data_IF_117614248929
#
_entry.id   IF_117614248929
#
_cell.length_a   1.000
_cell.length_b   1.000
_cell.length_c   1.000
_cell.angle_alpha   90.00
_cell.angle_beta   90.00
_cell.angle_gamma   90.00
#
_symmetry.space_group_name_H-M   'P 1'
#
loop_
_entity.id
_entity.type
_entity.pdbx_description
1 polymer ?
#
# COMPACT_ATOMS: atom_id res chain seq x y z
N UNK A 1 15.07 -9.17 -0.66
CA UNK A 1 15.68 -10.08 0.84
C UNK A 1 15.09 -10.74 1.17
N UNK A 2 13.75 -9.87 1.87
CA UNK A 2 12.87 -10.55 2.72
C UNK A 2 12.20 -12.10 1.85
N UNK A 3 11.53 -11.78 0.95
CA UNK A 3 11.13 -13.21 -0.13
C UNK A 3 12.28 -13.97 -0.51
N UNK A 4 13.23 -13.15 -0.58
CA UNK A 4 14.02 -14.45 -1.11
C UNK A 4 14.42 -15.13 -0.02
N UNK A 5 15.28 -14.92 1.00
CA UNK A 5 15.22 -15.79 2.75
C UNK A 5 14.11 -16.43 2.76
N UNK A 6 13.04 -16.23 2.59
CA UNK A 6 11.83 -17.13 3.47
C UNK A 6 11.50 -17.90 2.16
N UNK A 7 11.39 -17.65 1.10
CA UNK A 7 11.52 -18.81 -0.20
C UNK A 7 12.67 -19.75 0.00
N UNK A 8 13.86 -19.21 0.02
CA UNK A 8 15.00 -20.21 0.00
C UNK A 8 14.76 -21.25 1.35
N UNK A 9 14.31 -20.73 2.37
CA UNK A 9 13.89 -21.09 3.37
C UNK A 9 13.17 -22.42 3.28
N UNK A 10 12.12 -21.94 3.10
CA UNK A 10 10.85 -23.06 3.10
C UNK A 10 10.36 -23.96 1.72
N UNK A 11 10.77 -23.46 0.71
CA UNK A 11 10.34 -23.45 -0.44
C UNK A 11 8.98 -23.88 -1.19
N UNK A 12 7.80 -22.76 -0.47
CA UNK A 12 6.57 -22.83 -0.70
C UNK A 12 6.05 -21.54 -1.27
N UNK A 13 4.87 -21.39 -2.09
CA UNK A 13 4.51 -20.31 -2.82
C UNK A 13 4.07 -18.78 -1.54
N UNK A 14 4.57 -18.03 -1.77
CA UNK A 14 3.86 -16.94 -0.91
C UNK A 14 3.34 -15.87 -1.19
N UNK A 15 3.38 -15.74 -0.50
CA UNK A 15 1.80 -14.12 -0.63
C UNK A 15 2.12 -12.82 0.34
N UNK A 16 2.27 -12.13 0.04
CA UNK A 16 2.13 -10.68 0.40
C UNK A 16 0.81 -10.41 0.86
N UNK A 17 0.36 -10.88 2.32
CA UNK A 17 -0.86 -10.36 3.15
C UNK A 17 -1.00 -8.82 2.65
N UNK A 18 0.14 -8.10 3.82
CA UNK A 18 0.13 -6.49 3.68
C UNK A 18 0.86 -5.97 3.59
N UNK A 19 1.22 -5.06 2.77
CA UNK A 19 2.03 -3.47 2.99
C UNK A 19 1.91 -2.28 3.16
N UNK A 20 1.85 -1.54 3.64
CA UNK A 20 1.03 -0.12 3.86
C UNK A 20 2.26 0.69 4.09
N UNK A 21 2.02 2.18 4.05
CA UNK A 21 2.79 3.26 4.26
C UNK A 21 1.74 4.21 5.47
N UNK A 22 1.86 4.25 6.39
CA UNK A 22 1.28 4.85 7.55
C UNK A 22 1.52 6.74 7.49
N UNK A 23 1.09 7.74 7.16
CA UNK A 23 1.43 8.67 7.58
C UNK A 23 0.51 9.99 7.72
N UNK A 24 1.14 10.99 8.02
CA UNK A 24 0.31 11.86 8.88
C UNK A 24 -0.06 12.68 7.43
N UNK A 25 -0.94 13.11 7.22
CA UNK A 25 -2.00 13.73 5.74
C UNK A 25 -2.08 15.39 6.47
N UNK A 26 -2.06 16.59 5.43
CA UNK A 26 -2.35 17.72 5.94
C UNK A 26 -3.56 17.42 4.75
N UNK A 27 -4.62 17.69 5.25
CA UNK A 27 -6.14 17.95 4.29
C UNK A 27 -5.35 18.43 2.86
N UNK A 28 -4.78 19.59 2.73
CA UNK A 28 -4.92 19.80 1.25
C UNK A 28 -3.72 19.20 0.73
N UNK A 29 -3.26 18.05 0.67
CA UNK A 29 -1.83 16.99 0.23
C UNK A 29 -2.77 15.60 0.53
N UNK A 30 -3.54 15.30 0.89
CA UNK A 30 -4.09 14.04 1.04
C UNK A 30 -4.57 13.46 0.43
N UNK A 31 -5.10 13.95 -1.14
CA UNK A 31 -5.50 13.50 -2.54
C UNK A 31 -4.25 13.40 -3.32
N UNK A 32 -3.36 14.30 -3.24
CA UNK A 32 -1.97 14.11 -3.72
C UNK A 32 -1.11 13.34 -3.35
N UNK A 33 -0.55 11.91 -2.62
CA UNK A 33 -0.10 11.51 -2.15
C UNK A 33 0.78 10.63 -3.09
N UNK A 34 1.77 11.45 -3.59
CA UNK A 34 3.07 11.18 -4.01
C UNK A 34 3.94 10.06 -3.44
N UNK A 35 4.23 10.52 -2.51
CA UNK A 35 5.35 9.81 -1.57
C UNK A 35 4.39 8.19 -0.84
N UNK A 36 3.35 8.19 -1.23
CA UNK A 36 2.68 6.87 -1.25
C UNK A 36 3.08 5.64 -2.50
N UNK A 37 2.54 6.62 -3.07
CA UNK A 37 2.93 5.85 -4.95
C UNK A 37 4.27 5.73 -4.94
N UNK A 38 5.33 6.78 -4.29
CA UNK A 38 6.71 6.18 -4.34
C UNK A 38 7.26 4.76 -3.62
N UNK A 39 6.51 4.82 -2.40
CA UNK A 39 6.77 3.92 -1.58
C UNK A 39 6.39 2.48 -1.87
N UNK A 40 5.03 2.57 -2.61
CA UNK A 40 4.32 1.53 -3.12
C UNK A 40 5.13 1.29 -4.88
N UNK A 41 5.43 1.51 -5.26
CA UNK A 41 6.58 1.86 -6.65
C UNK A 41 7.81 0.95 -6.21
N UNK A 42 8.46 1.33 -5.45
CA UNK A 42 9.41 0.79 -4.64
C UNK A 42 9.23 -0.67 -4.44
N UNK A 43 8.46 -0.96 -3.86
CA UNK A 43 7.88 -2.52 -3.34
C UNK A 43 7.79 -3.33 -4.00
N UNK A 44 6.33 -3.28 -5.27
CA UNK A 44 6.69 -3.70 -6.12
C UNK A 44 7.59 -3.98 -7.12
N UNK A 45 8.29 -2.98 -7.50
CA UNK A 45 9.01 -3.19 -8.02
C UNK A 45 10.64 -4.51 -7.63
N UNK A 46 10.62 -4.32 -5.96
CA UNK A 46 11.57 -5.13 -5.50
C UNK A 46 10.74 -6.44 -5.65
N UNK A 47 9.61 -6.47 -5.54
CA UNK A 47 8.60 -7.85 -5.74
C UNK A 47 8.50 -8.58 -7.29
N UNK A 48 8.55 -7.84 -8.19
CA UNK A 48 9.06 -8.33 -9.42
C UNK A 48 10.43 -9.10 -9.93
N UNK A 49 11.36 -7.87 -9.21
CA UNK A 49 12.77 -8.47 -9.08
C UNK A 49 12.99 -10.15 -8.62
N UNK A 50 12.52 -9.91 -7.17
CA UNK A 50 12.54 -11.33 -6.59
C UNK A 50 11.71 -12.54 -7.48
N UNK A 51 10.48 -12.30 -8.18
CA UNK A 51 10.09 -13.22 -9.12
C UNK A 51 10.58 -13.89 -10.21
N UNK A 52 10.99 -12.33 -10.99
CA UNK A 52 11.91 -12.40 -12.41
C UNK A 52 13.13 -12.87 -12.27
N UNK A 53 14.09 -12.38 -11.17
CA UNK A 53 15.11 -12.27 -11.64
C UNK A 53 15.69 -13.61 -10.41
N UNK A 54 14.99 -13.74 -9.48
CA UNK A 54 15.77 -14.23 -8.34
C UNK A 54 14.56 -15.77 -8.37
N UNK A 55 13.67 -15.33 -8.78
CA UNK A 55 12.91 -17.45 -8.76
C UNK A 55 11.99 -17.28 -7.88
N UNK A 56 11.76 -16.42 -7.38
CA UNK A 56 10.66 -16.35 -6.04
C UNK A 56 9.42 -16.85 -6.61
N UNK A 57 8.84 -17.99 -6.22
CA UNK A 57 7.08 -18.24 -6.25
C UNK A 57 6.58 -17.20 -5.61
N UNK A 58 6.01 -16.28 -5.74
CA UNK A 58 5.24 -15.27 -5.08
C UNK A 58 3.95 -14.74 -5.98
N UNK A 59 2.34 -15.62 -5.30
CA UNK A 59 1.35 -15.50 -6.42
C UNK A 59 0.78 -14.12 -6.11
N UNK A 60 0.94 -13.28 -5.37
CA UNK A 60 0.26 -12.42 -4.84
C UNK A 60 0.91 -11.36 -3.64
N UNK A 61 -0.45 -10.28 -3.65
CA UNK A 61 0.53 -8.83 -3.11
C UNK A 61 -0.46 -8.01 -2.71
N UNK A 62 -1.36 -7.62 -1.41
CA UNK A 62 -2.03 -6.48 -1.21
C UNK A 62 -1.45 -5.88 -0.07
N UNK A 63 -2.19 -4.50 -0.20
CA UNK A 63 -1.61 -3.30 -0.07
C UNK A 63 -2.38 -3.62 1.26
N UNK A 64 -2.00 -2.71 2.53
CA UNK A 64 -2.78 -2.63 3.97
C UNK A 64 -3.55 -1.41 3.84
N UNK A 65 -5.01 -1.66 4.51
CA UNK A 65 -5.84 -0.36 4.52
C UNK A 65 -5.93 0.34 2.57
N UNK A 66 -6.75 -0.47 2.28
CA UNK A 66 -7.01 0.62 0.89
C UNK A 66 -8.19 1.77 1.28
N UNK A 67 -8.95 2.12 2.00
CA UNK A 67 -9.33 3.18 3.13
C UNK A 67 -8.88 3.24 4.43
N UNK A 68 -8.75 4.71 4.45
CA UNK A 68 -8.60 5.18 5.37
C UNK A 68 -8.65 4.78 6.75
N UNK A 69 -8.10 4.38 7.48
CA UNK A 69 -8.62 3.92 8.55
C UNK A 69 -7.87 4.03 10.18
N UNK A 70 -8.49 3.62 11.33
CA UNK A 70 -7.64 4.41 12.43
C UNK A 70 -6.47 2.95 12.92
N UNK A 71 -4.90 4.02 12.75
CA UNK A 71 -3.87 2.88 12.85
C UNK A 71 -4.19 1.73 14.36
N UNK A 72 -3.86 0.38 14.43
CA UNK A 72 -3.87 -0.65 15.25
C UNK A 72 -3.32 -0.27 16.22
N UNK A 73 -1.75 0.04 15.70
CA UNK A 73 -0.67 0.27 16.64
C UNK A 73 -0.55 1.62 17.55
N UNK A 74 -1.07 3.07 17.05
CA UNK A 74 -1.35 4.07 17.43
C UNK A 74 -2.70 4.37 17.71
N UNK A 75 -3.47 4.07 17.34
CA UNK A 75 -5.46 4.57 17.73
C UNK A 75 -5.00 5.94 17.26
N UNK A 76 -4.40 5.97 16.22
CA UNK A 76 -4.62 7.38 15.33
C UNK A 76 -5.42 7.04 13.76
N UNK A 77 -6.16 8.26 13.73
CA UNK A 77 -7.18 8.02 12.42
C UNK A 77 -6.19 8.75 11.39
N UNK A 78 -5.29 10.14 12.15
CA UNK A 78 -4.33 10.63 11.46
C UNK A 78 -3.06 10.20 10.60
N UNK A 79 -2.89 9.31 11.05
CA UNK A 79 -1.68 7.72 10.74
C UNK A 79 -2.27 7.24 9.50
N UNK A 80 -2.79 8.00 8.18
CA UNK A 80 -3.40 7.33 7.01
C UNK A 80 -2.50 6.81 6.02
N UNK A 81 -3.26 5.48 6.24
CA UNK A 81 -2.60 4.24 5.04
C UNK A 81 -3.40 3.85 3.61
N UNK A 82 -4.45 4.70 3.91
CA UNK A 82 -5.49 4.19 2.27
C UNK A 82 -5.26 5.06 1.36
N UNK A 83 -5.96 4.41 -0.14
CA UNK A 83 -5.74 5.24 -1.27
C UNK A 83 -6.95 6.23 -1.33
N UNK A 84 -7.96 5.64 -0.36
CA UNK A 84 -9.10 6.39 -0.34
C UNK A 84 -9.06 7.27 1.16
N UNK A 85 -9.30 8.47 0.62
CA UNK A 85 -9.34 9.37 1.93
C UNK A 85 -10.45 9.14 2.70
N UNK A 86 -10.63 9.47 3.88
CA UNK A 86 -12.26 9.48 4.70
C UNK A 86 -12.04 10.64 5.67
N UNK A 87 -13.02 11.73 5.41
CA UNK A 87 -12.98 12.78 6.32
C UNK A 87 -13.31 12.40 7.80
N UNK A 88 -12.53 11.96 8.58
CA UNK A 88 -11.98 11.85 10.40
C UNK A 88 -10.96 12.18 10.37
N UNK A 89 -10.84 13.06 11.87
CA UNK A 89 -9.77 13.41 12.68
C UNK A 89 -9.69 12.38 14.32
N UNK A 90 -8.86 12.15 14.86
CA UNK A 90 -8.43 11.37 15.58
C UNK A 90 -9.56 11.48 16.90
N UNK A 91 -10.19 12.74 16.81
CA UNK A 91 -11.37 12.80 17.70
C UNK A 91 -12.02 12.21 17.41
N UNK A 92 -12.72 11.81 16.04
CA UNK A 92 -14.15 11.05 15.66
C UNK A 92 -14.88 12.29 14.97
N UNK A 93 -14.35 13.08 14.67
CA UNK A 93 -15.13 14.37 14.05
C UNK A 93 -14.99 14.23 12.74
N UNK A 94 -15.89 14.68 11.94
CA UNK A 94 -15.86 14.90 10.56
C UNK A 94 -17.02 14.46 9.97
N UNK A 95 -17.13 14.50 8.40
CA UNK A 95 -18.51 13.98 7.75
C UNK A 95 -18.52 12.78 7.22
N UNK A 96 -17.24 11.96 7.13
CA UNK A 96 -17.30 10.56 6.99
C UNK A 96 -17.19 10.47 5.38
N UNK A 97 -17.17 11.17 4.66
CA UNK A 97 -16.88 11.73 2.94
C UNK A 97 -15.76 10.54 2.54
N UNK A 98 -16.12 10.13 1.83
CA UNK A 98 -14.58 9.19 1.24
C UNK A 98 -14.42 10.16 -0.07
N UNK A 99 -12.92 10.13 -0.33
CA UNK A 99 -12.51 10.85 -1.61
C UNK A 99 -11.13 9.87 -2.05
N UNK A 100 -11.11 9.51 -3.61
CA UNK A 100 -9.67 8.98 -3.98
C UNK A 100 -9.18 9.83 -3.93
N UNK A 101 -7.70 8.91 -3.48
CA UNK A 101 -6.28 9.78 -3.48
C UNK A 101 -5.48 9.16 -5.10
N UNK A 102 -4.54 10.06 -5.23
CA UNK A 102 -3.82 10.09 -6.22
C UNK A 102 -3.15 8.65 -6.86
N UNK A 103 -3.00 7.98 -5.04
CA UNK A 103 -2.76 6.40 -5.46
C UNK A 103 -3.76 5.63 -5.74
N UNK A 104 -5.22 5.88 -5.53
CA UNK A 104 -6.10 4.94 -6.00
C UNK A 104 -5.74 4.82 -8.01
N UNK A 105 -5.75 6.14 -7.98
CA UNK A 105 -5.98 5.95 -9.92
C UNK A 105 -4.02 5.29 -10.30
N UNK A 106 -3.16 5.21 -9.60
CA UNK A 106 -1.79 4.57 -9.48
C UNK A 106 -2.13 3.21 -9.47
N UNK A 107 -2.37 2.81 -8.37
CA UNK A 107 -3.16 1.38 -8.24
C UNK A 107 -3.71 0.99 -8.83
N UNK A 108 -5.14 1.61 -9.70
CA UNK A 108 -5.52 0.70 -10.10
C UNK A 108 -4.81 0.51 -11.88
N UNK A 109 -4.35 1.42 -12.05
CA UNK A 109 -3.17 1.25 -13.55
C UNK A 109 -2.24 0.09 -13.37
N UNK A 110 -1.88 -0.03 -11.99
CA UNK A 110 -0.72 -1.02 -11.56
C UNK A 110 -1.40 -1.98 -11.44
N UNK A 111 -2.78 -2.36 -10.89
CA UNK A 111 -3.41 -4.20 -11.53
C UNK A 111 -3.64 -4.14 -12.71
N UNK A 112 -4.55 -3.46 -13.65
CA UNK A 112 -4.67 -3.57 -14.76
C UNK A 112 -3.91 -3.64 -15.98
N UNK A 113 -2.73 -3.45 -15.09
CA UNK A 113 -1.32 -3.86 -16.59
C UNK A 113 -0.49 -4.65 -15.89
N UNK A 114 -1.05 -5.63 -14.77
CA UNK A 114 -0.35 -6.56 -14.21
C UNK A 114 0.96 -6.41 -13.54
N UNK A 115 1.42 -4.65 -13.09
CA UNK A 115 2.77 -4.16 -12.73
C UNK A 115 3.79 -4.37 -13.80
N UNK A 116 2.89 -4.01 -15.33
CA UNK A 116 3.77 -4.02 -16.30
C UNK A 116 4.71 -2.23 -16.03
N UNK A 117 3.33 -1.52 -15.74
CA UNK A 117 4.14 0.21 -15.54
C UNK A 117 3.41 0.22 -14.03
N UNK A 118 4.71 0.95 -13.63
CA UNK A 118 4.88 1.41 -12.06
C UNK A 118 5.12 2.97 -12.29
#
# INVERSE_FOLDING_TARGET
>A
IALNELYGRYHIPLFVAENGFGAIDVPEETIQDDYRIAYLKEHVQALKDAILIDGVDCFGYTVWGCIDLVSVGTGEMSKRYGMIYVDRDDKGNGSLVRSRKKSFYWYQNLIKTNGKIL
#
